data_IF_394802720755
#
_entry.id   IF_394802720755
#
_cell.length_a   1.000
_cell.length_b   1.000
_cell.length_c   1.000
_cell.angle_alpha   90.00
_cell.angle_beta   90.00
_cell.angle_gamma   90.00
#
_symmetry.space_group_name_H-M   'P 1'
#
loop_
_entity.id
_entity.type
_entity.pdbx_description
1 polymer ?
#
# COMPACT_ATOMS: atom_id res chain seq x y z
N UNK A 1 0.56 -29.06 17.68
CA UNK A 1 1.00 -27.67 16.29
C UNK A 1 1.10 -27.00 17.44
N UNK A 2 2.16 -25.75 16.25
CA UNK A 2 2.30 -24.71 17.29
C UNK A 2 1.22 -23.44 17.17
N UNK A 3 1.28 -22.54 17.90
CA UNK A 3 0.41 -21.03 17.07
C UNK A 3 0.17 -20.07 15.91
N UNK A 4 1.75 -20.46 15.61
CA UNK A 4 1.50 -19.92 13.72
C UNK A 4 1.39 -21.23 13.31
N UNK A 5 1.29 -22.44 13.12
CA UNK A 5 0.84 -23.79 12.57
C UNK A 5 -0.98 -23.49 12.71
N UNK A 6 -1.21 -22.99 13.47
CA UNK A 6 -3.01 -23.30 13.66
C UNK A 6 -3.20 -21.81 12.82
N UNK A 7 -2.45 -20.90 13.02
CA UNK A 7 -2.74 -19.70 12.48
C UNK A 7 -2.88 -19.49 10.68
N UNK A 8 -1.94 -20.38 10.63
CA UNK A 8 -1.59 -20.62 9.16
C UNK A 8 -2.51 -21.86 8.47
N UNK A 9 -3.18 -22.67 9.13
CA UNK A 9 -4.14 -23.75 8.97
C UNK A 9 -5.35 -22.85 8.68
N UNK A 10 -5.40 -22.01 9.04
CA UNK A 10 -7.08 -20.91 8.56
C UNK A 10 -7.32 -20.94 7.42
N UNK A 11 -8.29 -20.97 6.66
CA UNK A 11 -9.21 -20.71 5.59
C UNK A 11 -8.49 -19.94 4.83
N UNK A 12 -8.55 -18.55 5.83
CA UNK A 12 -7.99 -17.77 4.84
C UNK A 12 -6.86 -17.39 4.17
N UNK A 13 -5.77 -18.25 5.02
CA UNK A 13 -4.57 -18.56 4.89
C UNK A 13 -4.53 -19.32 3.27
N UNK A 14 -5.21 -20.38 2.81
CA UNK A 14 -4.88 -20.99 1.82
C UNK A 14 -4.05 -20.66 0.25
N UNK A 15 -4.48 -19.44 0.41
CA UNK A 15 -3.44 -18.39 -0.88
C UNK A 15 -2.22 -18.31 -0.09
N UNK A 16 -1.88 -18.25 1.07
CA UNK A 16 -0.51 -17.60 1.85
C UNK A 16 -1.20 -16.17 1.86
N UNK A 17 -2.22 -15.92 2.32
CA UNK A 17 -2.89 -14.03 2.97
C UNK A 17 -1.86 -14.20 3.99
N UNK A 18 -2.04 -14.79 4.87
CA UNK A 18 -1.21 -14.27 6.49
C UNK A 18 0.23 -14.38 5.90
N UNK A 19 0.54 -14.92 5.42
CA UNK A 19 2.14 -14.64 5.18
C UNK A 19 2.97 -13.66 3.80
N UNK A 20 1.74 -13.56 3.08
CA UNK A 20 1.68 -11.82 2.40
C UNK A 20 1.40 -10.78 3.38
N UNK A 21 0.61 -10.87 4.08
CA UNK A 21 0.17 -9.82 4.82
C UNK A 21 1.04 -9.42 5.79
N UNK A 22 2.02 -10.18 6.58
CA UNK A 22 2.99 -10.14 7.85
C UNK A 22 4.33 -9.43 6.94
N UNK A 23 4.62 -10.53 5.71
CA UNK A 23 5.73 -10.17 5.00
C UNK A 23 5.76 -8.41 4.01
N UNK A 24 4.70 -8.14 3.86
CA UNK A 24 4.33 -6.98 3.17
C UNK A 24 4.20 -6.25 4.27
N UNK A 25 3.64 -6.04 5.17
CA UNK A 25 4.25 -5.01 6.30
C UNK A 25 5.65 -5.16 7.31
N UNK A 26 6.47 -6.00 7.32
CA UNK A 26 7.44 -5.76 7.60
C UNK A 26 8.13 -5.47 6.45
N UNK A 27 8.24 -5.58 5.22
CA UNK A 27 9.02 -4.84 4.38
C UNK A 27 8.68 -3.54 4.23
N UNK A 28 7.41 -2.51 4.42
CA UNK A 28 6.87 -1.58 4.39
C UNK A 28 7.91 -0.78 6.02
N UNK A 29 7.73 -1.71 7.06
CA UNK A 29 8.09 -1.08 8.31
C UNK A 29 9.81 -0.81 7.50
N UNK A 30 10.34 -1.90 7.24
CA UNK A 30 11.91 -1.51 7.50
C UNK A 30 11.81 -0.67 5.91
N UNK A 31 11.04 -0.83 4.99
CA UNK A 31 11.35 0.55 3.97
C UNK A 31 11.06 1.92 4.36
N UNK A 32 10.18 2.29 4.86
CA UNK A 32 9.66 3.35 6.08
C UNK A 32 10.66 4.28 6.84
N UNK A 33 11.65 3.18 7.45
CA UNK A 33 12.67 3.28 8.99
C UNK A 33 13.27 3.37 7.74
N UNK A 34 14.24 2.59 6.75
CA UNK A 34 15.41 3.02 6.24
C UNK A 34 14.84 4.92 5.17
N UNK A 35 13.89 5.19 5.00
CA UNK A 35 13.76 6.49 4.35
C UNK A 35 14.04 7.45 5.93
N UNK A 36 12.98 7.36 6.95
CA UNK A 36 13.53 8.20 8.08
C UNK A 36 14.67 8.17 8.70
N UNK A 37 15.59 6.97 8.82
CA UNK A 37 16.82 7.22 9.18
C UNK A 37 17.66 7.70 8.15
N UNK A 38 18.00 7.56 6.71
CA UNK A 38 18.85 7.92 5.98
C UNK A 38 18.89 8.68 4.87
N UNK A 39 17.31 9.30 5.23
CA UNK A 39 16.93 10.56 4.11
C UNK A 39 16.84 11.51 4.73
N UNK A 40 16.95 12.73 4.50
CA UNK A 40 17.26 13.84 5.39
C UNK A 40 15.86 14.68 5.44
N UNK A 41 14.71 14.30 6.37
CA UNK A 41 13.22 14.66 5.85
C UNK A 41 12.93 16.27 6.30
N UNK A 42 14.39 17.24 6.68
CA UNK A 42 14.39 18.10 6.90
C UNK A 42 13.51 19.31 6.11
N UNK A 43 12.20 19.01 5.40
CA UNK A 43 11.72 19.80 4.66
C UNK A 43 10.96 19.95 6.03
N UNK A 44 11.05 21.61 6.60
CA UNK A 44 10.06 22.28 7.19
C UNK A 44 8.56 22.13 6.69
N UNK A 45 7.31 22.35 7.82
CA UNK A 45 5.89 22.86 7.60
C UNK A 45 6.47 23.51 6.61
N UNK A 46 5.53 23.25 5.60
CA UNK A 46 4.52 24.23 4.33
C UNK A 46 3.76 24.61 5.22
N UNK A 47 3.34 26.11 5.01
CA UNK A 47 2.45 27.00 5.34
C UNK A 47 1.15 26.68 5.15
N UNK A 48 0.82 25.34 4.71
CA UNK A 48 -0.02 24.93 3.41
C UNK A 48 -1.07 24.12 4.78
N UNK A 49 -2.43 24.23 4.88
CA UNK A 49 -3.24 24.16 5.90
C UNK A 49 -3.28 22.05 6.58
N UNK A 50 -2.69 22.22 7.64
CA UNK A 50 -2.36 20.73 7.90
C UNK A 50 -3.55 19.82 8.15
N UNK A 51 -3.50 18.58 7.48
CA UNK A 51 -4.76 18.24 7.74
C UNK A 51 -5.12 17.17 9.50
N UNK A 52 -5.69 17.59 9.81
CA UNK A 52 -6.13 16.57 11.41
C UNK A 52 -5.46 14.99 10.59
N UNK A 53 -4.82 14.90 12.12
CA UNK A 53 -4.78 13.38 12.37
C UNK A 53 -5.50 12.49 12.00
N UNK A 54 -6.74 12.95 12.69
CA UNK A 54 -7.81 11.90 11.79
C UNK A 54 -8.25 12.05 10.52
N UNK A 55 -8.39 13.25 9.96
CA UNK A 55 -8.33 12.69 8.75
C UNK A 55 -7.44 12.02 7.72
N UNK A 56 -6.09 12.46 8.19
CA UNK A 56 -5.61 11.84 7.19
C UNK A 56 -5.17 9.81 7.86
N UNK A 57 -5.75 9.59 8.86
CA UNK A 57 -6.20 8.37 9.34
C UNK A 57 -7.63 7.65 8.20
N UNK A 58 -8.11 8.34 8.17
CA UNK A 58 -9.13 8.10 7.53
C UNK A 58 -9.07 7.63 6.10
N UNK A 59 -8.15 8.84 5.51
CA UNK A 59 -8.09 8.88 4.40
C UNK A 59 -6.94 7.25 3.71
N UNK A 60 -6.02 7.62 4.44
CA UNK A 60 -5.00 6.40 4.05
C UNK A 60 -5.64 4.84 4.74
N UNK A 61 -6.15 5.12 5.49
CA UNK A 61 -7.17 3.80 6.07
C UNK A 61 -7.85 3.33 5.81
N UNK A 62 -8.85 4.17 5.22
CA UNK A 62 -10.24 3.65 4.35
C UNK A 62 -10.33 4.13 3.30
N UNK A 63 -10.19 5.64 2.70
CA UNK A 63 -10.64 6.35 1.35
C UNK A 63 -9.86 5.42 0.53
N UNK A 64 -8.32 5.57 0.55
CA UNK A 64 -7.44 5.10 0.03
C UNK A 64 -7.73 3.86 -0.69
N UNK A 65 -7.46 2.82 0.33
CA UNK A 65 -7.66 1.49 0.33
C UNK A 65 -8.82 0.84 -0.67
N UNK A 66 -9.90 1.57 -0.23
CA UNK A 66 -10.99 1.61 -1.10
C UNK A 66 -10.88 1.79 -2.57
N UNK A 67 -10.70 2.98 -2.51
CA UNK A 67 -10.62 3.98 -4.09
C UNK A 67 -9.73 3.68 -5.03
N UNK A 68 -8.32 3.10 -4.48
CA UNK A 68 -7.58 3.11 -5.53
C UNK A 68 -7.27 1.23 -5.62
N UNK A 69 -8.08 0.44 -4.77
CA UNK A 69 -8.39 -0.92 -5.15
C UNK A 69 -9.44 -1.48 -6.25
N UNK A 70 -9.99 -0.50 -5.95
CA UNK A 70 -11.11 -0.46 -6.83
C UNK A 70 -10.78 -0.05 -8.06
N UNK A 71 -10.46 0.99 -8.24
CA UNK A 71 -9.55 1.48 -9.73
C UNK A 71 -8.70 0.42 -10.06
N UNK A 72 -7.19 -0.14 -9.37
CA UNK A 72 -6.88 -1.39 -9.46
C UNK A 72 -7.43 -2.29 -10.27
N UNK A 73 -8.67 -2.85 -10.35
CA UNK A 73 -9.43 -4.35 -10.30
C UNK A 73 -9.91 -3.82 -11.57
N UNK A 74 -10.13 -2.66 -11.52
CA UNK A 74 -11.28 -2.14 -13.02
C UNK A 74 -10.34 -1.78 -14.29
N UNK A 75 -9.01 -1.74 -14.02
CA UNK A 75 -8.15 -1.37 -14.69
C UNK A 75 -7.38 -2.53 -14.97
N UNK A 76 -7.28 -3.80 -14.65
CA UNK A 76 -6.72 -5.15 -14.55
C UNK A 76 -8.31 -6.12 -15.08
N UNK A 77 -9.59 -5.54 -15.31
CA UNK A 77 -10.67 -6.40 -15.82
C UNK A 77 -10.66 -5.83 -17.19
N UNK A 78 -10.47 -4.16 -17.32
CA UNK A 78 -10.00 -3.90 -18.50
C UNK A 78 -8.97 -4.63 -19.37
N UNK A 79 -7.74 -5.03 -18.84
CA UNK A 79 -6.68 -4.99 -19.83
C UNK A 79 -6.89 -6.73 -20.02
N UNK A 80 -7.78 -7.32 -19.19
CA UNK A 80 -8.32 -8.97 -19.17
C UNK A 80 -9.10 -9.17 -19.64
N UNK A 81 -9.83 -8.17 -20.52
CA UNK A 81 -10.12 -7.61 -21.37
C UNK A 81 -10.41 -7.54 -22.46
N UNK A 82 -9.19 -6.70 -22.96
CA UNK A 82 -8.30 -6.48 -24.48
C UNK A 82 -7.46 -7.32 -24.85
N UNK A 83 -6.63 -8.10 -23.78
CA UNK A 83 -5.43 -8.29 -23.76
C UNK A 83 -5.29 -10.37 -23.07
N UNK A 84 -6.54 -10.39 -22.74
CA UNK A 84 -6.14 -11.57 -21.90
C UNK A 84 -5.53 -11.44 -20.21
N UNK A 85 -5.02 -12.70 -20.13
CA UNK A 85 -4.30 -12.50 -18.84
C UNK A 85 -3.00 -12.30 -19.06
N UNK A 86 -2.83 -12.09 -20.15
CA UNK A 86 -0.96 -11.34 -20.55
C UNK A 86 -0.57 -10.59 -20.00
N UNK A 87 0.53 -10.17 -19.14
CA UNK A 87 1.19 -9.12 -18.30
C UNK A 87 -0.03 -8.45 -17.37
N UNK A 88 -1.30 -9.08 -16.87
CA UNK A 88 -1.89 -8.73 -16.35
C UNK A 88 -1.57 -8.10 -14.58
N UNK A 89 -0.43 -8.88 -14.39
CA UNK A 89 0.09 -8.27 -12.77
C UNK A 89 1.69 -7.57 -12.98
N UNK A 90 1.59 -7.15 -14.83
CA UNK A 90 2.51 -6.32 -14.61
C UNK A 90 1.71 -4.90 -15.63
N UNK A 91 0.94 -4.87 -16.16
CA UNK A 91 0.47 -3.49 -16.81
C UNK A 91 -0.60 -2.98 -15.21
N UNK A 92 -1.37 -3.48 -15.00
CA UNK A 92 -2.20 -3.17 -13.60
C UNK A 92 -1.49 -2.24 -12.34
N UNK A 93 -0.77 -3.16 -11.78
CA UNK A 93 0.40 -2.66 -10.74
C UNK A 93 0.90 -1.37 -11.49
N UNK A 94 1.52 -1.42 -12.57
CA UNK A 94 2.18 -0.26 -13.19
C UNK A 94 1.78 0.97 -13.75
N UNK A 95 0.55 1.02 -13.92
CA UNK A 95 -0.37 1.70 -14.08
C UNK A 95 -0.82 2.34 -13.13
N UNK A 96 -1.37 1.98 -11.81
CA UNK A 96 -1.37 2.18 -10.44
C UNK A 96 -0.26 3.03 -10.03
N UNK A 97 1.21 2.47 -9.93
CA UNK A 97 2.32 3.33 -9.17
C UNK A 97 2.65 4.31 -10.48
N UNK A 98 2.73 4.69 -11.71
CA UNK A 98 2.55 5.62 -12.17
C UNK A 98 1.66 7.29 -11.84
N UNK A 99 0.55 6.68 -11.96
CA UNK A 99 -0.75 7.77 -11.15
C UNK A 99 0.05 8.76 -10.24
N UNK A 100 0.83 8.15 -9.15
CA UNK A 100 1.07 8.31 -8.27
C UNK A 100 2.50 9.57 -8.64
N UNK A 101 3.13 9.35 -9.90
CA UNK A 101 4.03 10.25 -10.38
C UNK A 101 3.49 11.39 -11.36
N UNK A 102 2.15 11.65 -11.27
CA UNK A 102 1.53 12.83 -12.23
C UNK A 102 2.08 13.94 -11.47
N UNK A 103 2.06 13.95 -10.12
CA UNK A 103 2.51 15.38 -9.36
C UNK A 103 3.26 14.81 -8.37
N UNK A 104 4.85 14.80 -8.34
CA UNK A 104 5.30 13.87 -7.25
C UNK A 104 5.96 14.82 -6.33
N UNK A 105 5.95 14.56 -4.97
CA UNK A 105 6.72 15.19 -3.84
C UNK A 105 8.25 15.26 -4.15
N UNK A 106 8.56 16.20 -4.09
CA UNK A 106 10.27 16.24 -3.92
C UNK A 106 10.75 16.05 -2.39
N UNK A 107 10.72 14.51 -2.65
CA UNK A 107 11.09 13.96 -1.33
C UNK A 107 12.56 13.22 -1.70
N UNK A 108 13.59 12.84 -0.62
CA UNK A 108 14.96 12.74 -0.63
C UNK A 108 15.35 11.61 -0.69
N UNK A 109 14.31 10.44 -1.16
CA UNK A 109 14.17 9.71 -1.61
C UNK A 109 14.16 9.18 -3.53
N UNK A 110 15.32 8.53 -4.16
CA UNK A 110 15.00 8.19 -5.35
C UNK A 110 13.77 7.75 -6.01
N UNK A 111 13.06 8.71 -7.04
CA UNK A 111 12.20 8.44 -7.56
C UNK A 111 11.85 6.96 -8.06
N UNK A 112 12.79 6.43 -8.73
CA UNK A 112 13.07 4.75 -8.90
C UNK A 112 12.97 3.84 -7.88
N UNK A 113 13.34 4.10 -6.68
CA UNK A 113 12.84 3.31 -5.73
C UNK A 113 11.37 3.49 -4.97
N UNK A 114 10.76 4.47 -5.04
CA UNK A 114 9.17 5.13 -4.63
C UNK A 114 8.84 4.37 -5.80
N UNK A 115 8.99 3.93 -7.16
CA UNK A 115 8.12 3.62 -8.39
C UNK A 115 7.98 2.01 -7.71
N UNK A 116 9.12 1.31 -7.67
CA UNK A 116 9.79 -0.20 -7.62
C UNK A 116 8.49 -0.35 -6.17
N UNK A 117 8.91 0.32 -5.41
CA UNK A 117 8.00 -0.24 -4.03
C UNK A 117 6.50 -0.12 -4.44
N UNK A 118 6.24 1.19 -4.64
CA UNK A 118 4.36 1.34 -5.11
C UNK A 118 3.82 0.31 -6.21
N UNK A 119 4.83 -0.22 -6.92
CA UNK A 119 4.42 -1.23 -8.23
C UNK A 119 4.58 -2.47 -7.30
N UNK A 120 5.11 -2.88 -6.61
CA UNK A 120 5.09 -4.45 -5.73
C UNK A 120 4.34 -4.20 -4.82
N UNK A 121 3.49 -2.99 -3.87
CA UNK A 121 2.22 -3.23 -3.41
C UNK A 121 1.16 -3.59 -3.83
N UNK A 122 0.87 -2.65 -5.55
CA UNK A 122 -0.06 -2.80 -6.25
C UNK A 122 -0.03 -4.41 -6.81
N UNK A 123 0.99 -5.09 -7.03
CA UNK A 123 1.34 -6.08 -7.75
C UNK A 123 0.85 -7.44 -6.55
N UNK A 124 1.22 -6.96 -5.10
CA UNK A 124 0.32 -7.99 -3.90
C UNK A 124 -0.92 -7.85 -3.97
N UNK A 125 -1.66 -6.90 -3.56
CA UNK A 125 -2.77 -6.48 -3.88
C UNK A 125 -3.38 -7.05 -4.94
N UNK A 126 -3.32 -6.69 -6.26
CA UNK A 126 -4.13 -7.45 -7.37
C UNK A 126 -3.95 -8.75 -7.24
N UNK A 127 -2.47 -9.50 -6.69
CA UNK A 127 -2.53 -11.11 -6.95
C UNK A 127 -3.12 -11.86 -6.05
N UNK A 128 -3.41 -10.79 -4.33
CA UNK A 128 -3.99 -11.69 -3.45
C UNK A 128 -5.50 -12.01 -3.52
N UNK A 129 -6.48 -10.69 -4.38
CA UNK A 129 -7.56 -10.47 -4.97
C UNK A 129 -7.73 -11.45 -5.98
N UNK A 130 -6.55 -11.56 -7.15
CA UNK A 130 -6.79 -12.43 -8.06
C UNK A 130 -7.29 -13.73 -7.57
N UNK A 131 -6.50 -14.28 -6.86
CA UNK A 131 -6.26 -15.45 -5.95
C UNK A 131 -7.57 -15.59 -5.23
N UNK A 132 -8.00 -15.42 -4.75
CA UNK A 132 -9.11 -15.24 -4.01
C UNK A 132 -10.88 -15.20 -4.46
N UNK A 133 -10.38 -14.54 -5.78
CA UNK A 133 -12.27 -13.68 -6.43
C UNK A 133 -13.09 -15.17 -6.55
N UNK A 134 -12.23 -16.35 -6.86
CA UNK A 134 -13.06 -17.20 -7.04
C UNK A 134 -13.43 -17.90 -6.66
N UNK A 135 -12.88 -17.97 -5.34
CA UNK A 135 -13.03 -19.24 -3.96
C UNK A 135 -14.02 -18.48 -3.18
N UNK A 136 -14.06 -16.92 -2.88
CA UNK A 136 -15.26 -16.28 -1.58
C UNK A 136 -15.63 -15.03 -2.51
N UNK A 137 -15.60 -15.01 -3.92
CA UNK A 137 -16.32 -13.74 -4.71
C UNK A 137 -15.88 -12.22 -5.05
N UNK A 138 -16.20 -11.88 -5.41
CA UNK A 138 -15.21 -10.78 -5.94
C UNK A 138 -14.90 -9.63 -4.86
N UNK A 139 -16.74 -9.37 -4.19
CA UNK A 139 -16.63 -8.62 -3.23
C UNK A 139 -16.32 -9.00 -1.79
N UNK A 140 -15.74 -10.09 -1.81
CA UNK A 140 -15.45 -10.48 -0.71
C UNK A 140 -13.80 -10.60 -0.72
N UNK A 141 -12.96 -10.89 -1.91
CA UNK A 141 -11.57 -10.38 -2.17
C UNK A 141 -11.09 -9.43 -2.56
N UNK A 142 -12.23 -8.10 -3.23
CA UNK A 142 -12.01 -7.01 -3.05
C UNK A 142 -11.42 -6.42 -2.08
N UNK A 143 -12.38 -6.32 -0.66
CA UNK A 143 -12.14 -6.20 0.69
C UNK A 143 -11.01 -7.16 0.83
N UNK A 144 -10.78 -8.00 0.92
CA UNK A 144 -9.23 -8.54 1.44
C UNK A 144 -7.80 -7.94 0.93
N UNK A 145 -8.35 -7.78 -0.07
CA UNK A 145 -6.86 -6.84 -1.25
C UNK A 145 -7.14 -5.84 -0.25
N UNK A 146 -8.52 -4.85 0.05
CA UNK A 146 -8.41 -3.27 0.60
C UNK A 146 -7.97 -3.59 2.28
N UNK A 147 -7.74 -4.84 3.06
CA UNK A 147 -7.01 -4.63 4.29
C UNK A 147 -5.79 -5.00 4.20
N UNK A 148 -5.21 -5.87 3.56
CA UNK A 148 -3.54 -5.84 2.63
C UNK A 148 -3.41 -4.07 2.64
N UNK A 149 -4.18 -3.65 1.63
CA UNK A 149 -3.74 -2.02 1.31
C UNK A 149 -3.46 -0.91 2.91
N UNK A 150 -5.22 -1.20 3.66
CA UNK A 150 -5.00 -0.48 4.99
C UNK A 150 -3.63 -0.83 5.29
N UNK A 151 -3.28 -2.20 5.64
CA UNK A 151 -2.66 -2.59 6.87
C UNK A 151 -0.65 -1.82 6.55
N UNK A 152 -1.05 -2.08 5.08
CA UNK A 152 0.62 -1.45 4.31
C UNK A 152 0.61 0.05 5.18
N UNK A 153 -0.50 1.01 4.77
CA UNK A 153 -0.74 2.47 5.44
C UNK A 153 -0.67 2.54 6.75
N UNK A 154 -1.16 1.62 7.32
CA UNK A 154 -0.99 1.72 9.05
C UNK A 154 0.31 1.34 9.48
N UNK A 155 0.94 0.61 8.74
CA UNK A 155 2.45 0.17 9.16
C UNK A 155 3.56 1.36 8.75
N UNK A 156 2.76 2.26 7.78
CA UNK A 156 3.45 3.96 7.59
C UNK A 156 3.10 4.88 8.54
N UNK A 157 1.67 5.06 9.14
CA UNK A 157 1.40 5.87 10.04
C UNK A 157 2.03 5.29 11.50
N UNK A 158 1.99 4.05 11.90
CA UNK A 158 2.97 3.91 12.99
C UNK A 158 4.55 4.13 12.83
N UNK A 159 5.06 3.61 12.04
CA UNK A 159 6.59 3.66 11.86
C UNK A 159 7.04 5.51 12.12
N UNK A 160 6.30 6.23 10.90
CA UNK A 160 6.57 7.62 11.24
C UNK A 160 6.31 7.89 12.56
N UNK A 161 4.97 7.87 13.25
CA UNK A 161 4.87 8.06 14.84
C UNK A 161 5.63 7.72 15.54
N UNK A 162 6.34 6.90 15.21
CA UNK A 162 7.43 5.98 15.76
C UNK A 162 9.13 6.90 15.95
N UNK A 163 8.94 7.61 14.90
CA UNK A 163 9.80 8.62 14.81
C UNK A 163 9.76 10.43 14.48
N UNK A 164 8.17 10.61 15.59
CA UNK A 164 7.58 11.90 15.60
C UNK A 164 8.04 12.80 13.71
N UNK A 165 7.31 11.48 13.36
CA UNK A 165 7.62 12.68 12.16
C UNK A 165 5.58 12.99 11.74
N UNK A 166 5.39 14.18 11.32
CA UNK A 166 4.18 14.52 10.71
C UNK A 166 3.77 13.32 9.27
N UNK A 167 2.78 13.27 9.27
CA UNK A 167 2.24 12.64 8.05
C UNK A 167 1.46 13.30 7.19
N UNK A 168 1.84 13.51 6.09
CA UNK A 168 0.73 13.96 5.15
C UNK A 168 0.09 13.07 4.05
N UNK A 169 -1.44 13.55 4.34
CA UNK A 169 -2.42 12.35 3.46
C UNK A 169 -2.42 12.01 2.29
N UNK A 170 -1.81 12.95 1.45
CA UNK A 170 -1.65 13.00 -0.05
C UNK A 170 -0.83 11.90 -0.70
N UNK A 171 0.42 11.53 -0.01
CA UNK A 171 1.08 10.21 -0.09
C UNK A 171 1.78 9.57 0.45
N UNK A 172 2.12 8.58 0.99
CA UNK A 172 2.65 7.37 1.82
C UNK A 172 3.95 8.00 2.02
N UNK A 173 4.30 9.03 1.10
CA UNK A 173 6.11 9.01 1.05
C UNK A 173 6.17 10.59 1.81
N UNK A 174 5.26 11.37 1.91
CA UNK A 174 5.01 12.98 2.34
C UNK A 174 4.97 12.82 3.87
N UNK A 175 6.40 12.54 4.57
CA UNK A 175 6.48 12.70 6.22
C UNK A 175 7.28 14.00 6.72
N UNK A 176 6.84 14.57 7.23
CA UNK A 176 7.64 15.92 7.45
C UNK A 176 7.93 16.00 9.15
N UNK A 177 8.63 16.83 9.51
CA UNK A 177 9.31 16.41 11.06
C UNK A 177 8.80 17.16 12.11
N UNK A 178 8.08 16.09 12.78
CA UNK A 178 7.46 16.80 14.37
C UNK A 178 8.36 17.92 15.17
N UNK A 179 8.26 18.67 16.20
CA UNK A 179 8.39 19.61 16.82
C UNK A 179 9.38 18.80 17.79
#
# INVERSE_FOLDING_TARGET
>A
MSFIQSIRALPLNRHGFIDVLVGINLIQAIHITLIAVLCNLDGGPDDEETKSLVSIAVFMMLVAPLIENFIMIVAAAIHEKLFNRRLLFVVAPLFMALLHFTTPDDLPVPIFIRLIALFFFFYFFLKQYDLHKLEMGKGKAYLLSCILHSSVNATVILVLSAFDFYIAAETIFSAQPGE
#
